data_IF_846439663552
#
_entry.id   IF_846439663552
#
_cell.length_a   1.000
_cell.length_b   1.000
_cell.length_c   1.000
_cell.angle_alpha   90.00
_cell.angle_beta   90.00
_cell.angle_gamma   90.00
#
_symmetry.space_group_name_H-M   'P 1'
#
loop_
_entity.id
_entity.type
_entity.pdbx_description
1 polymer ?
#
# COMPACT_ATOMS: atom_id res chain seq x y z
N UNK A 1 3.64 -6.11 -7.52
CA UNK A 1 3.60 -5.39 -5.94
C UNK A 1 4.33 -4.34 -5.85
N UNK A 2 4.24 -3.03 -5.74
CA UNK A 2 5.28 -2.01 -5.81
C UNK A 2 5.50 -1.81 -4.57
N UNK A 3 6.33 -1.99 -3.70
CA UNK A 3 6.63 -0.93 -2.21
C UNK A 3 7.50 0.07 -2.04
N UNK A 4 6.89 1.40 -1.35
CA UNK A 4 7.21 2.72 -1.39
C UNK A 4 7.55 3.42 -0.11
N UNK A 5 7.97 4.44 -0.02
CA UNK A 5 7.43 5.41 1.38
C UNK A 5 6.86 6.52 1.29
N UNK A 6 6.06 7.25 1.46
CA UNK A 6 5.65 8.94 0.73
C UNK A 6 6.12 9.95 1.43
N UNK A 7 5.68 10.57 1.42
CA UNK A 7 6.10 12.21 1.96
C UNK A 7 5.52 13.43 2.08
N UNK A 8 4.69 13.33 3.33
CA UNK A 8 4.12 14.95 3.41
C UNK A 8 4.86 15.52 3.71
N UNK A 9 4.00 17.13 3.40
CA UNK A 9 4.60 17.95 3.74
C UNK A 9 4.20 18.22 5.28
N UNK A 10 3.20 17.67 5.88
CA UNK A 10 2.73 17.86 7.17
C UNK A 10 3.77 16.38 8.20
N UNK A 11 4.18 16.93 9.38
CA UNK A 11 5.48 15.60 9.63
C UNK A 11 3.87 14.72 10.77
N UNK A 12 2.72 15.31 11.45
CA UNK A 12 2.24 14.76 11.68
C UNK A 12 1.39 13.44 10.44
N UNK A 13 1.61 13.67 9.85
CA UNK A 13 0.71 12.79 8.79
C UNK A 13 1.44 11.22 8.87
N UNK A 14 0.42 10.39 9.30
CA UNK A 14 1.23 8.98 9.26
C UNK A 14 -0.01 8.55 8.72
N UNK A 15 0.80 7.03 8.29
CA UNK A 15 -0.33 5.42 8.09
C UNK A 15 0.46 5.26 6.74
N UNK A 16 -0.33 3.45 6.11
CA UNK A 16 -0.24 3.46 4.98
C UNK A 16 -1.25 3.61 4.01
N UNK A 17 -1.21 3.68 2.99
CA UNK A 17 -1.94 3.22 2.16
C UNK A 17 -1.97 2.66 1.03
N UNK A 18 -2.83 1.82 0.27
CA UNK A 18 -2.66 0.95 -1.01
C UNK A 18 -3.35 1.64 -2.44
N UNK A 19 -2.28 2.00 -3.23
CA UNK A 19 -2.80 2.45 -4.52
C UNK A 19 -3.37 1.80 -5.47
N UNK A 20 -4.14 1.91 -6.25
CA UNK A 20 -4.67 0.71 -7.40
C UNK A 20 -4.98 1.63 -8.22
N UNK A 21 -5.17 0.94 -10.13
CA UNK A 21 -5.51 1.74 -10.89
C UNK A 21 -7.14 1.59 -10.54
N UNK A 22 -7.95 2.91 -11.08
CA UNK A 22 -9.69 2.92 -11.22
C UNK A 22 -9.65 4.26 -11.94
N UNK A 23 -10.74 4.75 -13.03
CA UNK A 23 -11.49 3.18 -13.11
C UNK A 23 -10.81 1.89 -13.99
N UNK A 24 -11.03 0.86 -14.03
CA UNK A 24 -10.21 0.04 -14.55
C UNK A 24 -10.72 0.16 -16.05
N UNK A 25 -8.92 0.15 -16.51
CA UNK A 25 -8.71 -0.15 -18.36
C UNK A 25 -8.84 -1.21 -18.90
N UNK A 26 -8.78 -2.66 -17.89
CA UNK A 26 -8.97 -4.00 -18.81
C UNK A 26 -9.42 -4.57 -17.62
N UNK A 27 -9.13 -6.25 -17.72
CA UNK A 27 -10.23 -7.27 -16.86
C UNK A 27 -9.19 -7.32 -15.60
N UNK A 28 -7.62 -6.96 -15.93
CA UNK A 28 -7.26 -7.44 -14.81
C UNK A 28 -6.87 -6.47 -13.47
N UNK A 29 -7.51 -5.25 -13.99
CA UNK A 29 -7.93 -4.08 -13.28
C UNK A 29 -9.15 -3.67 -12.52
N UNK A 30 -10.04 -4.63 -12.65
CA UNK A 30 -11.12 -4.68 -11.90
C UNK A 30 -10.94 -5.36 -10.87
N UNK A 31 -11.68 -6.48 -10.74
CA UNK A 31 -12.08 -7.37 -9.35
C UNK A 31 -10.92 -8.12 -8.98
N UNK A 32 -9.73 -8.40 -10.01
CA UNK A 32 -8.17 -9.00 -9.55
C UNK A 32 -7.86 -8.05 -8.81
N UNK A 33 -7.71 -6.68 -9.31
CA UNK A 33 -6.84 -5.57 -8.65
C UNK A 33 -7.17 -4.97 -7.22
N UNK A 34 -9.11 -5.36 -7.54
CA UNK A 34 -9.53 -4.37 -5.74
C UNK A 34 -9.42 -5.72 -5.16
N UNK A 35 -9.28 -6.85 -5.35
CA UNK A 35 -9.02 -7.84 -4.18
C UNK A 35 -7.52 -8.18 -4.08
N UNK A 36 -6.56 -7.68 -4.43
CA UNK A 36 -5.16 -7.51 -4.52
C UNK A 36 -4.81 -6.43 -3.24
N UNK A 37 -5.75 -5.42 -3.74
CA UNK A 37 -5.43 -3.86 -2.48
C UNK A 37 -6.15 -4.18 -1.35
N UNK A 38 -7.47 -4.82 -1.36
CA UNK A 38 -7.67 -4.97 0.01
C UNK A 38 -7.41 -5.96 0.56
N UNK A 39 -6.37 -6.87 0.00
CA UNK A 39 -5.77 -8.37 0.76
C UNK A 39 -4.99 -7.61 1.32
N UNK A 40 -4.00 -7.00 0.73
CA UNK A 40 -2.91 -6.39 1.42
C UNK A 40 -3.20 -5.28 2.02
N UNK A 41 -3.95 -4.05 2.10
CA UNK A 41 -4.74 -3.20 3.46
C UNK A 41 -4.69 -4.18 4.51
N UNK A 42 -6.14 -5.65 4.36
CA UNK A 42 -5.68 -6.29 5.43
C UNK A 42 -4.79 -6.89 5.91
N UNK A 43 -4.06 -7.04 5.50
CA UNK A 43 -2.56 -7.86 5.96
C UNK A 43 -1.63 -7.13 6.76
N UNK A 44 -1.69 -5.42 6.18
CA UNK A 44 -0.94 -4.96 6.86
C UNK A 44 -1.79 -4.42 8.30
N UNK A 45 -3.03 -4.42 8.29
CA UNK A 45 -3.28 -3.76 9.27
C UNK A 45 -3.98 -4.65 10.47
N UNK A 46 -3.89 -5.99 9.74
CA UNK A 46 -3.75 -7.62 10.85
C UNK A 46 -2.46 -7.43 11.46
N UNK A 47 -1.03 -6.84 11.01
CA UNK A 47 -0.03 -7.14 11.71
C UNK A 47 0.30 -5.60 12.47
N UNK A 48 -1.18 -4.52 12.88
CA UNK A 48 -1.26 -3.61 13.48
C UNK A 48 -0.62 -2.12 12.95
N UNK A 49 -0.55 -2.16 11.53
CA UNK A 49 -0.10 -1.28 11.02
C UNK A 49 -1.24 -0.05 11.03
N UNK A 50 -1.28 1.44 11.33
CA UNK A 50 -2.58 1.91 10.80
C UNK A 50 -2.33 2.41 9.50
N UNK A 51 -3.71 2.74 8.98
CA UNK A 51 -4.33 2.77 7.53
C UNK A 51 -4.04 4.63 7.74
N UNK A 52 -3.77 5.14 6.32
CA UNK A 52 -3.02 6.98 6.32
C UNK A 52 -3.86 7.40 6.63
N UNK A 53 -3.61 8.48 7.57
CA UNK A 53 -4.48 9.87 7.59
C UNK A 53 -4.49 11.15 7.11
N UNK A 54 -4.17 11.00 5.66
CA UNK A 54 -4.06 11.59 4.70
C UNK A 54 -4.56 11.77 3.63
N UNK A 55 -4.09 10.33 3.09
CA UNK A 55 -4.47 10.08 1.52
C UNK A 55 -5.32 8.57 1.84
N UNK A 56 -6.14 8.40 0.39
CA UNK A 56 -7.20 7.59 0.48
C UNK A 56 -8.58 7.74 1.66
N UNK A 57 -9.07 6.44 1.86
CA UNK A 57 -10.10 5.81 2.87
C UNK A 57 -9.38 4.52 3.03
N UNK A 58 -9.85 4.34 4.47
CA UNK A 58 -9.86 2.67 4.97
C UNK A 58 -8.88 2.47 4.50
N UNK A 59 -7.18 3.28 4.10
CA UNK A 59 -6.16 2.51 3.47
C UNK A 59 -5.85 2.18 2.20
N UNK A 60 -7.01 2.69 0.91
CA UNK A 60 -7.63 2.11 -0.09
C UNK A 60 -7.35 3.92 -0.96
N UNK A 61 -6.55 4.11 -1.96
CA UNK A 61 -6.36 5.09 -2.79
C UNK A 61 -6.50 4.72 -4.39
N UNK A 62 -8.06 4.48 -4.99
CA UNK A 62 -7.92 4.58 -6.31
C UNK A 62 -7.37 5.89 -7.41
N UNK A 63 -6.38 5.74 -8.15
CA UNK A 63 -5.91 6.42 -8.84
C UNK A 63 -5.57 6.11 -10.76
N UNK A 64 -5.55 7.03 -11.59
CA UNK A 64 -5.67 6.81 -12.60
C UNK A 64 -4.44 7.91 -13.12
N UNK A 65 -3.46 7.93 -12.31
CA UNK A 65 -2.54 8.96 -12.85
C UNK A 65 -0.93 8.16 -12.52
N UNK A 66 -0.94 6.77 -12.56
CA UNK A 66 0.45 6.84 -11.82
C UNK A 66 0.41 5.47 -12.80
N UNK A 67 1.54 5.54 -14.18
CA UNK A 67 1.77 4.85 -15.07
C UNK A 67 1.76 3.26 -14.88
N UNK A 68 2.71 2.90 -14.25
CA UNK A 68 3.18 1.49 -13.86
C UNK A 68 1.57 0.67 -12.96
N UNK A 69 0.88 1.55 -12.59
CA UNK A 69 -0.58 0.84 -12.02
C UNK A 69 -1.50 0.85 -13.71
N UNK A 70 -1.87 1.84 -14.13
CA UNK A 70 -2.85 2.14 -15.13
C UNK A 70 -2.51 1.52 -16.67
N UNK A 71 -1.27 1.40 -16.76
CA UNK A 71 -0.57 0.20 -18.09
C UNK A 71 -0.72 -1.03 -18.00
N UNK A 72 -0.99 -1.05 -16.02
CA UNK A 72 -0.88 -2.96 -15.85
C UNK A 72 -2.03 -3.93 -16.95
N UNK A 73 -1.42 -4.78 -17.15
CA UNK A 73 -2.31 -5.83 -17.79
C UNK A 73 -2.60 -7.15 -16.73
N UNK A 74 -1.69 -6.99 -15.39
CA UNK A 74 -1.78 -8.01 -14.45
C UNK A 74 -2.39 -7.24 -13.37
N UNK A 75 -3.18 -7.88 -12.08
CA UNK A 75 -2.90 -7.25 -10.97
C UNK A 75 -2.08 -6.62 -10.07
N UNK A 76 -2.12 -5.19 -10.00
CA UNK A 76 -1.44 -4.67 -9.36
C UNK A 76 -1.45 -3.45 -8.55
N UNK A 77 -0.46 -3.14 -7.14
CA UNK A 77 -1.26 -2.58 -6.54
C UNK A 77 0.63 -1.60 -5.91
N UNK A 78 0.56 -0.36 -5.47
CA UNK A 78 1.42 0.03 -4.92
C UNK A 78 1.21 0.57 -3.36
N UNK A 79 2.27 -0.32 -2.68
CA UNK A 79 1.98 0.47 -1.29
C UNK A 79 3.22 1.52 -0.64
N UNK A 80 2.16 2.13 -0.42
CA UNK A 80 3.01 3.52 0.68
C UNK A 80 3.42 3.68 1.86
N UNK A 81 4.15 2.55 2.93
CA UNK A 81 4.25 2.02 3.78
C UNK A 81 3.95 3.57 4.87
N UNK A 82 4.12 4.40 4.41
CA UNK A 82 3.55 5.21 5.28
C UNK A 82 4.29 6.92 5.29
N UNK A 83 4.51 7.98 5.70
CA UNK A 83 5.53 8.90 5.68
C UNK A 83 6.46 9.05 5.99
N UNK A 84 8.04 9.29 5.63
CA UNK A 84 8.99 9.67 5.68
C UNK A 84 9.51 10.98 6.25
N UNK A 85 8.49 11.64 6.38
CA UNK A 85 8.20 12.74 7.32
C UNK A 85 7.82 13.19 8.65
N UNK A 86 7.60 12.04 8.92
CA UNK A 86 6.94 11.51 10.34
C UNK A 86 7.81 10.72 10.80
N UNK A 87 8.45 11.22 12.55
CA UNK A 87 8.89 10.99 12.78
C UNK A 87 9.30 9.93 13.43
N UNK A 88 8.33 9.37 13.74
CA UNK A 88 7.99 7.49 14.66
C UNK A 88 7.82 6.43 13.22
N UNK A 89 7.10 6.93 11.88
CA UNK A 89 7.15 6.12 10.74
C UNK A 89 9.23 6.09 10.49
N UNK A 90 9.68 6.92 10.27
CA UNK A 90 10.69 7.18 9.69
C UNK A 90 11.94 6.34 10.39
N UNK A 91 11.51 5.98 11.89
CA UNK A 91 12.35 5.39 12.38
C UNK A 91 12.13 4.16 12.53
N UNK A 92 11.03 3.71 12.21
CA UNK A 92 10.60 2.54 11.80
C UNK A 92 11.24 1.80 10.37
N UNK A 93 10.86 2.56 9.48
CA UNK A 93 12.18 2.44 8.25
C UNK A 93 13.22 2.38 8.20
N UNK A 94 14.10 2.90 9.19
CA UNK A 94 15.39 3.11 9.34
C UNK A 94 15.84 1.81 10.23
N UNK A 95 14.74 0.70 10.88
CA UNK A 95 15.16 -0.42 11.71
C UNK A 95 14.78 -1.71 10.89
N UNK A 96 16.04 -2.42 11.11
CA UNK A 96 15.75 -3.58 10.45
C UNK A 96 14.76 -4.24 10.69
N UNK A 97 14.66 -4.48 11.45
CA UNK A 97 12.94 -4.92 12.99
C UNK A 97 11.77 -4.58 11.92
N UNK A 98 12.06 -3.18 11.95
CA UNK A 98 11.05 -2.46 11.57
C UNK A 98 10.66 -2.79 9.97
N UNK A 99 11.49 -2.65 9.26
CA UNK A 99 11.27 -3.00 7.88
C UNK A 99 10.91 -4.33 7.76
N UNK A 100 11.19 -5.30 8.49
CA UNK A 100 11.12 -7.27 8.45
C UNK A 100 9.52 -6.85 8.35
N UNK A 101 9.33 -6.21 9.62
CA UNK A 101 7.72 -6.65 9.81
C UNK A 101 6.79 -6.14 8.68
N UNK A 102 6.97 -4.78 8.13
CA UNK A 102 6.47 -4.56 6.77
C UNK A 102 6.78 -5.47 5.56
N UNK A 103 8.06 -6.20 5.32
CA UNK A 103 8.15 -7.37 4.75
C UNK A 103 7.07 -8.53 4.87
N UNK A 104 7.15 -9.04 6.12
CA UNK A 104 6.38 -10.31 6.79
C UNK A 104 4.71 -10.36 6.18
N UNK A 105 4.52 -9.11 6.77
CA UNK A 105 3.21 -8.86 6.84
C UNK A 105 2.88 -8.57 5.11
N UNK A 106 3.38 -7.91 4.01
CA UNK A 106 3.62 -7.86 2.46
C UNK A 106 3.43 -9.37 2.15
N UNK A 107 4.20 -9.91 2.23
CA UNK A 107 4.46 -11.39 1.63
C UNK A 107 3.54 -12.49 2.43
N UNK A 108 2.83 -12.44 3.38
CA UNK A 108 1.88 -12.98 4.13
C UNK A 108 0.40 -12.85 3.15
N UNK A 109 0.23 -11.30 2.87
CA UNK A 109 -0.73 -10.84 2.02
C UNK A 109 -0.49 -11.55 0.78
N UNK A 110 0.53 -11.04 -0.15
CA UNK A 110 0.62 -11.36 -1.24
C UNK A 110 0.12 -13.69 -1.19
N UNK A 111 0.85 -14.27 -0.44
CA UNK A 111 0.67 -15.66 -0.55
C UNK A 111 -0.66 -15.88 -0.23
N UNK A 112 -1.07 -15.22 0.55
CA UNK A 112 -3.38 -15.30 0.59
C UNK A 112 -3.92 -15.00 -0.66
N UNK A 113 -2.82 -13.93 -1.11
CA UNK A 113 -3.99 -13.13 -2.70
C UNK A 113 -3.59 -14.88 -3.68
N UNK A 114 -2.17 -15.00 -4.00
CA UNK A 114 -2.31 -16.37 -4.83
C UNK A 114 -2.26 -17.51 -4.17
N UNK A 115 -2.53 -17.79 -3.22
CA UNK A 115 -3.40 -19.13 -2.59
C UNK A 115 -4.82 -19.36 -3.12
#
# INVERSE_FOLDING_TARGET
VSIHADGSTSPGAHGFHIAYSSPPLNAAQGEPTTKLARTLRDGLTGAGFATSTYIGSAGLSPRNDLGGLNLSERPSALIECGNMRNPDEAAVFASPAGRQRYADAIAKAIAAYVG
#
